data_IF_853396125515
#
_entry.id   IF_853396125515
#
_cell.length_a   1.000
_cell.length_b   1.000
_cell.length_c   1.000
_cell.angle_alpha   90.00
_cell.angle_beta   90.00
_cell.angle_gamma   90.00
#
_symmetry.space_group_name_H-M   'P 1'
#
loop_
_entity.id
_entity.type
_entity.pdbx_description
1 polymer ?
#
# COMPACT_ATOMS: atom_id res chain seq x y z
N UNK A 1 -17.41 26.61 19.09
CA UNK A 1 -17.88 25.54 19.48
C UNK A 1 -17.42 24.34 18.08
N UNK A 2 -16.16 24.37 18.13
CA UNK A 2 -15.28 23.94 17.49
C UNK A 2 -15.49 22.41 17.34
N UNK A 3 -16.28 21.55 16.40
CA UNK A 3 -16.32 20.44 16.62
C UNK A 3 -15.26 19.80 16.09
N UNK A 4 -14.56 19.24 17.51
CA UNK A 4 -13.65 18.56 17.68
C UNK A 4 -13.61 17.13 16.32
N UNK A 5 -13.39 17.16 15.61
CA UNK A 5 -13.47 15.93 14.11
C UNK A 5 -12.64 14.86 14.93
N UNK A 6 -13.03 14.20 16.03
CA UNK A 6 -12.54 12.67 16.38
C UNK A 6 -12.77 12.21 14.71
N UNK A 7 -11.65 12.04 14.04
CA UNK A 7 -11.24 11.02 13.25
C UNK A 7 -11.69 9.72 13.81
N UNK A 8 -12.73 9.33 13.84
CA UNK A 8 -12.62 7.83 14.23
C UNK A 8 -11.27 6.86 13.48
N UNK A 9 -10.75 6.43 14.25
CA UNK A 9 -9.18 5.71 13.35
C UNK A 9 -10.20 4.47 13.02
N UNK A 10 -10.71 4.71 11.25
CA UNK A 10 -11.61 3.37 11.07
C UNK A 10 -9.85 2.33 10.83
N UNK A 11 -10.08 1.47 11.63
CA UNK A 11 -9.68 -0.06 11.60
C UNK A 11 -10.07 -0.91 10.49
N UNK A 12 -9.81 -1.32 9.31
CA UNK A 12 -10.52 -2.18 8.36
C UNK A 12 -10.48 -3.55 9.44
N UNK A 13 -11.16 -4.56 8.78
CA UNK A 13 -11.18 -5.62 9.23
C UNK A 13 -10.13 -6.73 8.80
N UNK A 14 -9.24 -7.10 9.36
CA UNK A 14 -8.02 -7.94 9.40
C UNK A 14 -7.79 -8.62 7.87
N UNK A 15 -8.60 -8.72 7.17
CA UNK A 15 -9.23 -9.22 5.57
C UNK A 15 -9.03 -8.04 4.77
N UNK A 16 -9.18 -6.70 4.97
CA UNK A 16 -9.59 -6.06 4.08
C UNK A 16 -8.55 -4.53 4.16
N UNK A 17 -7.64 -4.92 5.42
CA UNK A 17 -6.05 -4.35 5.48
C UNK A 17 -5.41 -3.96 4.01
N UNK A 18 -5.37 -5.14 3.84
CA UNK A 18 -4.39 -5.25 1.97
C UNK A 18 -4.93 -4.20 1.25
N UNK A 19 -6.49 -4.16 1.13
CA UNK A 19 -7.14 -3.42 0.07
C UNK A 19 -7.37 -2.02 0.52
N UNK A 20 -7.65 -1.88 1.65
CA UNK A 20 -7.52 -0.56 2.51
C UNK A 20 -6.27 0.39 2.18
N UNK A 21 -4.76 -0.35 2.33
CA UNK A 21 -3.73 0.33 2.39
C UNK A 21 -3.67 0.61 0.85
N UNK A 22 -4.22 -0.67 0.10
CA UNK A 22 -3.91 0.19 -1.48
C UNK A 22 -4.52 1.20 -1.80
N UNK A 23 -5.67 1.14 -1.38
CA UNK A 23 -6.59 2.62 -1.63
C UNK A 23 -6.29 3.65 -1.10
N UNK A 24 -5.82 4.02 0.04
CA UNK A 24 -4.84 5.06 0.48
C UNK A 24 -3.98 5.41 -0.41
N UNK A 25 -2.97 4.11 -0.25
CA UNK A 25 -1.41 4.58 -0.64
C UNK A 25 -1.65 5.02 -2.32
N UNK A 26 -2.87 4.36 -3.30
CA UNK A 26 -2.84 4.58 -4.95
C UNK A 26 -3.99 5.39 -5.30
N UNK A 27 -4.34 6.43 -4.57
CA UNK A 27 -6.12 7.07 -4.42
C UNK A 27 -6.22 7.10 -6.15
N UNK A 28 -5.56 7.03 -7.27
CA UNK A 28 -6.01 7.28 -8.34
C UNK A 28 -5.30 6.25 -9.69
N UNK A 29 -3.87 5.71 -9.51
CA UNK A 29 -3.24 4.61 -9.94
C UNK A 29 -2.18 4.44 -9.19
N UNK A 30 -1.81 3.41 -9.49
CA UNK A 30 -0.06 2.89 -8.74
C UNK A 30 0.92 3.37 -10.11
N UNK A 31 2.10 3.92 -9.59
CA UNK A 31 2.84 4.81 -10.43
C UNK A 31 4.24 3.85 -10.01
N UNK A 32 5.10 4.03 -10.93
CA UNK A 32 6.39 3.41 -10.06
C UNK A 32 6.97 4.39 -9.18
N UNK A 33 7.06 4.23 -8.33
CA UNK A 33 8.27 5.38 -7.09
C UNK A 33 9.91 5.77 -7.88
N UNK A 34 10.28 4.58 -8.57
CA UNK A 34 11.65 5.51 -8.61
C UNK A 34 11.27 5.93 -10.01
N UNK A 35 10.65 5.80 -11.42
CA UNK A 35 10.72 6.53 -12.38
C UNK A 35 9.15 7.29 -12.70
N UNK A 36 8.36 7.11 -11.81
CA UNK A 36 6.88 8.08 -12.41
C UNK A 36 5.88 7.28 -13.12
N UNK A 37 6.94 6.39 -13.87
CA UNK A 37 5.73 5.49 -14.75
C UNK A 37 4.32 5.33 -14.44
N UNK A 38 3.58 4.66 -14.83
CA UNK A 38 2.03 4.16 -15.40
C UNK A 38 2.14 3.12 -16.18
N UNK A 39 3.29 2.54 -16.55
CA UNK A 39 3.31 1.29 -16.81
C UNK A 39 3.63 0.28 -16.14
N UNK A 40 2.49 -0.27 -15.71
CA UNK A 40 2.70 -1.42 -13.99
C UNK A 40 2.20 -2.83 -14.29
N UNK A 41 2.74 -3.67 -14.56
CA UNK A 41 2.25 -4.99 -14.17
C UNK A 41 1.75 -5.30 -12.89
N UNK A 42 0.35 -6.35 -13.02
CA UNK A 42 0.60 -6.31 -11.59
C UNK A 42 0.12 -8.14 -11.51
N UNK A 43 1.31 -8.47 -10.70
CA UNK A 43 1.97 -9.40 -10.28
C UNK A 43 1.34 -10.10 -9.21
N UNK A 44 0.34 -10.50 -9.21
CA UNK A 44 -0.72 -10.96 -7.87
C UNK A 44 0.18 -10.59 -6.65
N UNK A 45 0.17 -11.07 -5.56
CA UNK A 45 0.34 -10.28 -4.45
C UNK A 45 1.86 -11.37 -3.72
N UNK A 46 2.24 -10.72 -2.50
CA UNK A 46 3.22 -11.08 -1.69
C UNK A 46 2.59 -12.37 -0.26
N UNK A 47 3.05 -12.99 0.35
CA UNK A 47 2.98 -13.88 1.06
C UNK A 47 2.13 -13.40 2.38
N UNK A 48 2.27 -12.14 2.60
CA UNK A 48 1.57 -11.15 3.32
C UNK A 48 0.23 -10.19 3.06
N UNK A 49 -0.35 -10.41 2.03
CA UNK A 49 -1.14 -9.76 1.03
C UNK A 49 -1.09 -8.36 0.13
N UNK A 50 -0.06 -8.02 0.29
CA UNK A 50 0.43 -6.72 -0.41
C UNK A 50 0.68 -6.91 -2.04
N UNK A 51 -0.11 -6.37 -2.88
CA UNK A 51 0.04 -6.55 -4.39
C UNK A 51 1.78 -6.22 -4.81
N UNK A 52 1.47 -7.34 -5.38
CA UNK A 52 3.17 -7.55 -6.40
C UNK A 52 2.77 -6.36 -7.66
N UNK A 53 4.16 -5.43 -8.07
CA UNK A 53 3.49 -5.04 -9.30
C UNK A 53 5.27 -4.69 -9.57
N UNK A 54 4.80 -5.22 -11.23
CA UNK A 54 6.40 -4.89 -11.78
C UNK A 54 6.48 -3.58 -12.86
N UNK A 55 7.49 -2.82 -13.27
CA UNK A 55 7.12 -1.57 -13.70
C UNK A 55 7.80 -2.23 -14.94
N UNK A 56 7.46 -1.85 -16.34
CA UNK A 56 7.45 -2.00 -17.39
C UNK A 56 8.46 -1.24 -17.91
N UNK A 57 8.57 0.31 -17.55
CA UNK A 57 9.98 0.71 -18.03
C UNK A 57 10.74 0.93 -17.63
N UNK A 58 10.88 0.33 -15.99
CA UNK A 58 12.18 0.22 -15.14
C UNK A 58 12.76 -1.64 -14.99
N UNK A 59 11.90 -2.60 -15.18
CA UNK A 59 12.01 -3.76 -15.47
C UNK A 59 12.33 -4.01 -13.89
N UNK A 60 12.03 -3.18 -12.55
CA UNK A 60 11.81 -3.87 -11.30
C UNK A 60 10.58 -4.15 -10.93
N UNK A 61 11.00 -5.23 -9.42
CA UNK A 61 9.43 -5.03 -9.14
C UNK A 61 9.47 -3.80 -7.95
N UNK A 62 8.27 -3.40 -7.34
CA UNK A 62 7.63 -2.64 -6.62
C UNK A 62 6.09 -3.40 -5.69
N UNK A 63 5.98 -3.06 -4.76
CA UNK A 63 4.53 -3.58 -3.81
C UNK A 63 3.81 -2.44 -3.20
N UNK A 64 2.91 -2.30 -2.53
CA UNK A 64 1.82 -1.39 -1.65
C UNK A 64 2.89 -0.93 -0.87
N UNK A 65 4.06 -1.76 -0.23
CA UNK A 65 4.92 -1.21 0.81
C UNK A 65 5.72 -0.23 0.08
N UNK A 66 6.20 -0.55 -0.92
CA UNK A 66 8.40 -0.58 -1.45
C UNK A 66 7.62 1.50 -1.40
N UNK A 67 8.75 2.31 -0.70
CA UNK A 67 8.99 3.37 -0.53
C UNK A 67 7.93 4.07 0.76
N UNK A 68 7.80 3.41 1.58
CA UNK A 68 7.39 3.56 3.11
C UNK A 68 8.10 2.89 3.75
N UNK A 69 7.58 3.72 5.36
CA UNK A 69 8.19 3.17 6.45
C UNK A 69 8.50 1.66 6.96
N UNK A 70 7.42 1.09 6.37
CA UNK A 70 7.11 -0.32 6.02
C UNK A 70 7.94 -0.98 5.18
N UNK A 71 9.02 -0.69 4.31
CA UNK A 71 9.41 -1.08 3.35
C UNK A 71 10.65 -2.35 3.92
N UNK A 72 10.51 -3.25 3.90
CA UNK A 72 11.61 -4.46 4.03
C UNK A 72 11.10 -4.72 5.55
N UNK A 73 10.23 -3.99 6.15
CA UNK A 73 9.93 -4.82 7.45
C UNK A 73 8.95 -5.86 7.64
N UNK A 74 8.92 -6.82 9.23
CA UNK A 74 8.53 -7.95 9.05
C UNK A 74 7.35 -8.06 9.38
N UNK A 75 6.53 -6.99 9.62
CA UNK A 75 5.17 -6.68 10.09
C UNK A 75 4.08 -7.22 9.44
N UNK A 76 3.31 -7.85 9.60
CA UNK A 76 1.67 -8.32 8.79
C UNK A 76 1.51 -6.66 8.58
N UNK A 77 0.14 -6.71 7.98
CA UNK A 77 0.31 -5.81 7.29
C UNK A 77 -0.96 -5.36 8.07
N UNK A 78 -2.23 -5.84 8.69
CA UNK A 78 -2.48 -5.41 10.20
C UNK A 78 -1.82 -4.52 11.06
N UNK A 79 -0.27 -4.79 11.50
CA UNK A 79 -0.10 -5.18 12.44
C UNK A 79 0.70 -3.51 12.45
N UNK A 80 1.03 -3.02 10.98
CA UNK A 80 1.40 -1.83 10.50
C UNK A 80 -0.05 -0.63 10.69
N UNK A 81 -0.96 -1.00 11.04
CA UNK A 81 -2.52 -0.11 11.48
C UNK A 81 -2.29 0.54 12.93
N UNK A 82 -1.84 -0.34 13.47
CA UNK A 82 -1.70 -0.01 15.47
C UNK A 82 -0.40 1.40 15.33
N UNK A 83 0.22 1.75 14.53
CA UNK A 83 1.49 2.11 14.81
C UNK A 83 1.42 4.16 14.31
#
# INVERSE_FOLDING_TARGET
MDREAVREVFLPGREDCPEYLRKMRWKERVKCTCCGSLKIWADGYTRKGARKYECCEWGRYLNDLTGTIFEGHHFQIEEMFYM
#
